data_IF_400768723516
#
_entry.id   IF_400768723516
#
_cell.length_a   1.000
_cell.length_b   1.000
_cell.length_c   1.000
_cell.angle_alpha   90.00
_cell.angle_beta   90.00
_cell.angle_gamma   90.00
#
_symmetry.space_group_name_H-M   'P 1'
#
loop_
_entity.id
_entity.type
_entity.pdbx_description
1 polymer ?
#
# COMPACT_ATOMS: atom_id res chain seq x y z
N UNK A 1 -41.24 23.68 -0.64
CA UNK A 1 -40.13 24.45 0.14
C UNK A 1 -39.40 24.16 -1.09
N UNK A 2 -38.69 24.70 -2.12
CA UNK A 2 -37.57 23.72 -3.27
C UNK A 2 -36.27 23.12 -2.26
N UNK A 3 -36.40 21.85 -2.65
CA UNK A 3 -35.57 21.04 -1.42
C UNK A 3 -34.21 21.27 -2.32
N UNK A 4 -32.83 21.74 -1.31
CA UNK A 4 -31.94 21.49 -1.64
C UNK A 4 -31.19 20.26 -1.98
N UNK A 5 -30.76 20.00 -3.49
CA UNK A 5 -30.64 18.88 -3.77
C UNK A 5 -29.48 18.29 -2.85
N UNK A 6 -29.38 17.16 -2.59
CA UNK A 6 -28.12 16.33 -1.77
C UNK A 6 -26.68 16.21 -2.31
N UNK A 7 -27.04 16.00 -3.38
CA UNK A 7 -25.53 16.86 -4.31
C UNK A 7 -25.17 18.09 -4.08
N UNK A 8 -25.65 19.15 -4.04
CA UNK A 8 -25.66 20.52 -3.65
C UNK A 8 -24.71 20.84 -2.00
N UNK A 9 -25.23 20.02 -1.21
CA UNK A 9 -24.86 20.09 0.24
C UNK A 9 -23.77 19.34 -0.08
N UNK A 10 -23.66 18.00 -0.50
CA UNK A 10 -22.38 17.02 -0.58
C UNK A 10 -20.90 18.19 -1.03
N UNK A 11 -21.23 18.37 -2.20
CA UNK A 11 -20.31 19.35 -2.91
C UNK A 11 -19.15 20.57 -2.30
N UNK A 12 -20.84 21.25 -1.43
CA UNK A 12 -19.99 22.60 -0.35
C UNK A 12 -20.00 21.40 0.18
N UNK A 13 -20.08 20.80 1.21
CA UNK A 13 -18.90 20.25 1.96
C UNK A 13 -17.78 19.67 2.24
N UNK A 14 -17.44 19.08 0.77
CA UNK A 14 -16.41 18.57 0.09
C UNK A 14 -15.75 20.18 -0.70
N UNK A 15 -16.05 21.05 -0.84
CA UNK A 15 -14.93 22.20 -0.90
C UNK A 15 -14.65 23.07 0.54
N UNK A 16 -15.62 22.74 1.50
CA UNK A 16 -14.82 23.48 2.53
C UNK A 16 -13.74 22.49 3.12
N UNK A 17 -14.05 21.01 3.45
CA UNK A 17 -13.02 20.57 3.73
C UNK A 17 -11.63 20.34 3.01
N UNK A 18 -11.99 20.52 1.15
CA UNK A 18 -10.41 21.00 0.69
C UNK A 18 -9.98 22.03 1.10
N UNK A 19 -10.57 23.32 0.99
CA UNK A 19 -10.33 24.79 1.61
C UNK A 19 -9.75 23.87 2.91
N UNK A 20 -10.11 23.73 4.12
CA UNK A 20 -9.36 23.30 5.04
C UNK A 20 -8.18 22.67 4.88
N UNK A 21 -7.64 21.17 3.66
CA UNK A 21 -6.94 20.51 4.21
C UNK A 21 -5.73 21.55 3.51
N UNK A 22 -6.35 22.28 2.17
CA UNK A 22 -5.13 23.19 1.03
C UNK A 22 -4.72 24.19 2.44
N UNK A 23 -4.90 24.96 2.95
CA UNK A 23 -4.66 25.87 4.19
C UNK A 23 -3.46 25.62 4.94
N UNK A 24 -2.83 24.39 4.61
CA UNK A 24 -1.78 23.48 5.56
C UNK A 24 -0.69 24.50 4.42
N UNK A 25 -0.65 24.52 3.32
CA UNK A 25 -0.12 25.58 2.35
C UNK A 25 0.14 26.90 3.15
N UNK A 26 -0.39 27.72 3.88
CA UNK A 26 0.19 28.79 4.87
C UNK A 26 0.63 28.48 6.47
N UNK A 27 0.41 27.13 6.09
CA UNK A 27 1.28 26.42 7.62
C UNK A 27 0.27 25.53 8.51
N UNK A 28 0.32 25.32 9.91
CA UNK A 28 -0.15 24.46 10.74
C UNK A 28 -1.25 25.37 10.98
N UNK A 29 -2.75 25.34 10.75
CA UNK A 29 -3.53 26.59 11.45
C UNK A 29 -4.56 25.24 12.18
N UNK A 30 -5.72 25.97 12.69
CA UNK A 30 -6.79 24.96 13.13
C UNK A 30 -7.56 24.49 12.50
N UNK A 31 -7.74 24.92 11.60
CA UNK A 31 -8.97 24.54 10.40
C UNK A 31 -8.22 23.15 9.48
N UNK A 32 -7.18 23.14 9.43
CA UNK A 32 -5.38 21.79 8.60
C UNK A 32 -6.13 21.29 9.78
N UNK A 33 -5.96 21.06 11.36
CA UNK A 33 -5.74 20.41 12.36
C UNK A 33 -7.40 19.74 12.54
N UNK A 34 -8.56 20.55 12.41
CA UNK A 34 -9.45 19.84 12.33
C UNK A 34 -10.15 19.02 11.34
N UNK A 35 -9.67 19.40 9.95
CA UNK A 35 -10.01 18.32 9.19
C UNK A 35 -9.15 17.13 9.38
N UNK A 36 -7.85 16.92 9.80
CA UNK A 36 -7.01 15.62 10.08
C UNK A 36 -7.28 15.32 11.00
N UNK A 37 -7.90 15.77 12.57
CA UNK A 37 -8.49 14.86 13.24
C UNK A 37 -9.81 13.90 12.62
N UNK A 38 -10.61 15.07 11.89
CA UNK A 38 -11.69 14.33 11.47
C UNK A 38 -11.86 13.30 10.19
N UNK A 39 -10.67 13.26 9.91
CA UNK A 39 -9.91 12.50 8.72
C UNK A 39 -9.69 11.39 9.53
N UNK A 40 -9.27 11.06 10.84
CA UNK A 40 -8.03 10.08 11.16
C UNK A 40 -9.66 9.54 12.31
N UNK A 41 -9.77 10.33 12.73
CA UNK A 41 -11.30 9.66 13.40
C UNK A 41 -12.26 8.69 12.67
N UNK A 42 -12.63 9.47 11.30
CA UNK A 42 -13.80 8.38 10.60
C UNK A 42 -12.97 7.68 9.97
N UNK A 43 -11.26 7.50 9.68
CA UNK A 43 -10.51 6.24 9.31
C UNK A 43 -10.90 4.96 10.40
N UNK A 44 -10.32 5.46 11.84
CA UNK A 44 -10.05 4.71 12.73
C UNK A 44 -11.87 3.97 12.93
N UNK A 45 -12.71 4.92 13.01
CA UNK A 45 -14.70 4.91 13.58
C UNK A 45 -15.08 3.48 12.70
N UNK A 46 -14.04 3.84 10.66
CA UNK A 46 -14.86 3.19 10.18
C UNK A 46 -14.06 1.96 9.82
N UNK A 47 -12.61 1.58 10.38
CA UNK A 47 -11.69 0.33 10.85
C UNK A 47 -12.21 -0.46 11.47
N UNK A 48 -12.95 0.37 12.72
CA UNK A 48 -13.59 0.06 14.08
C UNK A 48 -14.86 -0.45 13.76
N UNK A 49 -15.58 -0.23 13.48
CA UNK A 49 -17.11 -0.51 12.61
C UNK A 49 -17.00 -1.85 12.07
N UNK A 50 -15.82 -1.75 10.90
CA UNK A 50 -15.48 -3.52 10.70
C UNK A 50 -14.67 -4.50 11.12
N UNK A 51 -13.89 -4.28 12.50
CA UNK A 51 -13.60 -4.95 12.80
C UNK A 51 -14.28 -5.44 13.92
N UNK A 52 -15.44 -4.78 14.47
CA UNK A 52 -16.41 -5.48 14.99
C UNK A 52 -17.06 -5.86 14.75
N UNK A 53 -17.83 -5.76 13.00
CA UNK A 53 -18.98 -6.60 12.50
C UNK A 53 -18.09 -7.93 11.83
N UNK A 54 -17.44 -7.73 11.15
CA UNK A 54 -16.44 -8.91 10.60
C UNK A 54 -15.56 -9.57 11.66
N UNK A 55 -15.26 -9.45 13.28
CA UNK A 55 -14.23 -10.20 13.59
C UNK A 55 -14.89 -9.76 15.47
N UNK A 56 -14.63 -9.15 15.88
CA UNK A 56 -14.95 -9.13 17.65
C UNK A 56 -16.41 -9.75 17.99
N UNK A 57 -17.50 -9.38 16.46
CA UNK A 57 -18.99 -9.82 17.11
C UNK A 57 -18.64 -11.08 16.76
N UNK A 58 -18.38 -11.91 15.75
CA UNK A 58 -18.48 -13.15 15.23
C UNK A 58 -17.82 -13.86 15.91
N UNK A 59 -16.71 -13.81 16.42
CA UNK A 59 -15.87 -14.50 17.50
C UNK A 59 -15.79 -14.59 18.38
N UNK A 60 -16.38 -13.45 19.35
CA UNK A 60 -16.15 -12.97 20.65
C UNK A 60 -17.70 -12.85 21.53
N UNK A 61 -18.31 -12.29 20.55
CA UNK A 61 -19.49 -11.86 21.18
C UNK A 61 -20.99 -12.70 20.87
N UNK A 62 -20.82 -13.39 19.50
CA UNK A 62 -22.31 -14.03 18.87
C UNK A 62 -22.02 -15.44 19.62
N UNK A 63 -20.68 -16.04 19.69
CA UNK A 63 -21.10 -17.16 20.31
C UNK A 63 -21.61 -17.54 21.87
N UNK A 64 -21.13 -16.58 22.94
CA UNK A 64 -21.45 -16.52 23.86
C UNK A 64 -23.10 -16.33 23.86
N UNK A 65 -23.62 -15.84 22.96
CA UNK A 65 -25.30 -15.41 23.13
C UNK A 65 -25.57 -16.44 22.57
N UNK A 66 -25.23 -17.58 21.12
CA UNK A 66 -26.13 -18.43 20.80
C UNK A 66 -25.21 -20.12 22.10
N UNK A 67 -24.29 -20.02 21.97
CA UNK A 67 -24.32 -21.10 22.81
C UNK A 67 -23.72 -20.91 24.60
N UNK A 68 -23.88 -19.66 24.81
CA UNK A 68 -23.60 -19.49 26.63
C UNK A 68 -22.44 -19.66 27.01
N UNK A 69 -22.28 -19.14 28.31
CA UNK A 69 -20.71 -19.66 29.30
C UNK A 69 -20.18 -21.13 28.50
N UNK A 70 -21.40 -22.02 29.01
CA UNK A 70 -21.18 -23.27 29.08
C UNK A 70 -19.65 -23.62 27.90
N UNK A 71 -20.05 -23.36 26.57
CA UNK A 71 -18.90 -23.75 25.44
C UNK A 71 -17.80 -23.29 25.82
N UNK A 72 -17.39 -21.98 26.70
CA UNK A 72 -16.32 -22.02 26.73
C UNK A 72 -15.18 -23.10 27.75
N UNK A 73 -15.67 -23.95 28.50
CA UNK A 73 -15.31 -24.78 28.91
C UNK A 73 -15.28 -26.13 27.89
N UNK A 74 -15.67 -26.47 26.79
CA UNK A 74 -15.80 -27.53 26.20
C UNK A 74 -14.52 -27.30 24.98
N UNK A 75 -14.18 -28.89 24.70
CA UNK A 75 -12.61 -29.14 24.25
C UNK A 75 -12.48 -28.23 22.86
N UNK A 76 -13.89 -28.27 22.22
CA UNK A 76 -13.80 -27.56 20.56
C UNK A 76 -14.36 -26.05 20.81
N UNK A 77 -14.46 -25.29 22.06
CA UNK A 77 -14.35 -24.19 22.38
C UNK A 77 -13.02 -23.49 23.11
N UNK A 78 -12.07 -24.18 23.70
CA UNK A 78 -11.11 -23.73 24.32
C UNK A 78 -10.09 -22.88 22.85
N UNK A 79 -10.18 -23.51 21.86
CA UNK A 79 -9.40 -23.24 21.11
C UNK A 79 -9.79 -21.67 20.27
N UNK A 80 -11.06 -22.03 19.86
CA UNK A 80 -11.96 -21.21 19.19
C UNK A 80 -12.62 -19.92 19.84
N UNK A 81 -12.59 -19.78 21.02
CA UNK A 81 -13.55 -19.04 21.63
C UNK A 81 -12.71 -18.12 23.18
N UNK A 82 -11.77 -19.59 24.09
CA UNK A 82 -11.24 -19.12 25.22
C UNK A 82 -9.98 -18.84 24.83
N UNK A 83 -9.25 -18.83 23.75
CA UNK A 83 -7.84 -18.12 23.47
C UNK A 83 -7.88 -16.90 23.27
N UNK A 84 -9.17 -16.28 22.37
CA UNK A 84 -8.99 -14.79 21.91
C UNK A 84 -9.68 -14.00 22.69
N UNK A 85 -10.81 -14.44 23.86
CA UNK A 85 -11.22 -13.82 25.10
C UNK A 85 -9.84 -13.74 25.67
N UNK A 86 -9.28 -14.59 26.20
CA UNK A 86 -7.69 -14.48 26.85
C UNK A 86 -7.01 -13.20 26.89
N UNK A 87 -6.66 -13.73 24.91
CA UNK A 87 -6.14 -12.35 24.70
C UNK A 87 -6.55 -10.83 24.77
N UNK A 88 -7.83 -10.99 24.31
CA UNK A 88 -7.92 -9.74 24.30
C UNK A 88 -8.10 -8.94 25.91
N UNK A 89 -8.50 -10.16 26.79
CA UNK A 89 -8.20 -9.10 28.60
C UNK A 89 -6.69 -8.69 28.29
N UNK A 90 -5.83 -10.26 28.39
CA UNK A 90 -4.48 -9.25 28.78
C UNK A 90 -4.34 -8.19 27.81
N UNK A 91 -5.03 -8.09 26.47
CA UNK A 91 -4.57 -7.20 25.77
C UNK A 91 -5.21 -5.54 26.72
N UNK A 92 -6.32 -5.91 27.56
CA UNK A 92 -6.71 -4.77 28.59
C UNK A 92 -5.76 -4.45 29.88
N UNK A 93 -4.55 -5.38 29.98
CA UNK A 93 -3.82 -5.36 31.08
C UNK A 93 -2.98 -4.09 30.47
N UNK A 94 -2.77 -3.45 29.22
CA UNK A 94 -2.14 -1.96 29.14
C UNK A 94 -2.48 -1.09 28.80
N UNK A 95 -4.20 -1.30 29.57
CA UNK A 95 -4.66 0.20 30.51
C UNK A 95 -3.89 0.48 31.88
N UNK A 96 -3.55 -0.05 32.70
CA UNK A 96 -2.37 -0.06 33.65
C UNK A 96 -1.06 -0.51 33.75
N UNK A 97 -0.47 0.71 34.36
CA UNK A 97 1.35 0.40 34.74
C UNK A 97 1.63 -0.75 35.01
N UNK A 98 0.83 -1.47 36.29
CA UNK A 98 1.52 -2.57 36.79
C UNK A 98 1.05 -3.83 36.20
N UNK A 99 -0.29 -3.60 35.27
CA UNK A 99 0.00 -5.02 34.67
C UNK A 99 0.49 -4.88 33.30
N UNK A 100 0.51 -4.39 32.70
CA UNK A 100 1.25 -3.71 31.26
C UNK A 100 2.33 -4.92 30.52
N UNK A 101 2.70 -5.20 31.87
CA UNK A 101 3.86 -6.49 31.57
C UNK A 101 3.23 -7.99 30.54
N UNK A 102 1.67 -8.50 31.12
CA UNK A 102 1.38 -9.38 30.96
C UNK A 102 0.46 -9.11 29.54
N UNK A 103 0.59 -7.81 29.06
CA UNK A 103 -0.50 -7.43 28.01
C UNK A 103 0.84 -7.32 26.80
N UNK A 104 1.96 -7.82 27.33
CA UNK A 104 2.98 -7.42 26.40
C UNK A 104 2.94 -8.73 25.10
N UNK A 105 2.09 -10.11 25.57
CA UNK A 105 2.38 -10.67 24.37
C UNK A 105 0.89 -10.92 23.50
N UNK A 106 -0.30 -10.60 23.59
CA UNK A 106 -1.25 -9.73 22.55
C UNK A 106 -0.78 -9.09 21.50
N UNK A 107 0.02 -8.38 22.45
CA UNK A 107 0.95 -6.79 21.56
C UNK A 107 1.54 -7.27 20.70
N UNK A 108 2.87 -7.98 20.62
CA UNK A 108 3.72 -9.31 20.48
C UNK A 108 3.30 -9.91 19.13
N UNK A 109 2.41 -10.64 19.47
CA UNK A 109 1.04 -11.57 18.37
C UNK A 109 0.58 -10.50 17.06
N UNK A 110 0.28 -9.13 18.09
CA UNK A 110 -0.35 -8.52 17.18
C UNK A 110 0.34 -7.94 15.67
N UNK A 111 1.89 -7.35 16.32
CA UNK A 111 3.10 -7.04 15.66
C UNK A 111 3.38 -8.30 15.04
N UNK A 112 3.87 -9.23 15.35
CA UNK A 112 4.46 -10.26 14.27
C UNK A 112 3.20 -10.46 13.26
N UNK A 113 2.05 -10.80 13.42
CA UNK A 113 0.95 -10.86 12.49
C UNK A 113 0.95 -9.75 11.60
N UNK A 114 0.89 -8.54 11.70
CA UNK A 114 0.84 -7.46 11.30
C UNK A 114 2.40 -7.66 10.16
N UNK A 115 3.23 -7.58 10.89
CA UNK A 115 4.30 -7.83 9.70
C UNK A 115 4.38 -9.18 9.06
N UNK A 116 3.66 -9.52 9.32
CA UNK A 116 3.83 -11.45 8.41
C UNK A 116 2.54 -10.64 7.17
N UNK A 117 1.63 -10.20 7.27
CA UNK A 117 0.76 -10.24 6.35
C UNK A 117 1.14 -9.01 5.40
N UNK A 118 2.10 -7.79 5.85
CA UNK A 118 2.73 -6.64 5.32
C UNK A 118 4.02 -7.62 4.45
N UNK A 119 4.83 -8.08 5.01
CA UNK A 119 5.71 -8.76 4.21
C UNK A 119 5.36 -9.84 3.34
N UNK A 120 4.06 -10.49 3.55
CA UNK A 120 3.88 -12.00 2.54
C UNK A 120 3.17 -11.14 1.61
N UNK A 121 1.90 -10.07 1.91
CA UNK A 121 1.35 -8.96 0.96
C UNK A 121 2.00 -8.43 0.17
N UNK A 122 3.24 -7.89 0.27
CA UNK A 122 4.18 -7.41 -0.51
C UNK A 122 4.69 -8.28 -1.80
N UNK A 123 5.00 -9.50 -0.79
CA UNK A 123 5.82 -11.23 -1.93
C UNK A 123 4.65 -11.30 -2.76
N UNK A 124 3.49 -11.40 -2.10
CA UNK A 124 2.39 -11.84 -2.62
C UNK A 124 1.68 -11.09 -4.00
N UNK A 125 1.49 -9.76 -3.37
CA UNK A 125 0.92 -8.90 -3.69
C UNK A 125 1.46 -7.79 -4.79
N UNK A 126 2.86 -7.68 -4.99
CA UNK A 126 3.56 -7.13 -5.76
C UNK A 126 4.76 -8.06 -6.17
N UNK A 127 5.13 -8.37 -5.70
CA UNK A 127 7.06 -8.87 -5.86
C UNK A 127 6.69 -10.23 -7.12
N UNK A 128 5.77 -11.35 -6.33
CA UNK A 128 5.22 -12.26 -7.31
C UNK A 128 4.95 -12.02 -8.88
N UNK A 129 3.76 -11.26 -8.79
CA UNK A 129 2.99 -10.51 -10.23
C UNK A 129 3.61 -9.72 -11.08
N UNK A 130 4.56 -9.12 -10.20
CA UNK A 130 5.60 -8.26 -10.87
C UNK A 130 6.71 -9.22 -11.72
N UNK A 131 7.07 -10.45 -10.71
CA UNK A 131 8.03 -11.34 -11.50
C UNK A 131 7.56 -12.05 -12.64
N UNK A 132 6.22 -12.41 -11.92
CA UNK A 132 5.75 -12.83 -13.69
C UNK A 132 5.59 -12.30 -14.89
N UNK A 133 5.54 -11.09 -14.52
CA UNK A 133 4.77 -10.34 -15.59
C UNK A 133 6.31 -9.93 -16.53
N UNK A 134 7.13 -9.76 -15.64
CA UNK A 134 8.32 -9.40 -16.39
C UNK A 134 8.78 -10.94 -17.25
N UNK A 135 8.55 -11.64 -16.76
CA UNK A 135 8.73 -13.60 -17.20
C UNK A 135 8.11 -13.92 -18.49
N UNK A 136 6.57 -13.17 -18.10
CA UNK A 136 5.61 -13.14 -19.45
C UNK A 136 6.39 -12.77 -20.38
N UNK A 137 6.90 -11.08 -20.56
CA UNK A 137 7.60 -10.67 -21.65
C UNK A 137 8.70 -11.80 -22.40
N UNK A 138 8.97 -12.88 -22.16
CA UNK A 138 9.82 -13.51 -22.75
C UNK A 138 9.22 -14.45 -22.99
N UNK A 139 7.71 -14.65 -23.50
CA UNK A 139 7.31 -15.85 -23.70
C UNK A 139 7.77 -16.63 -25.36
N UNK A 140 7.47 -17.32 -25.48
CA UNK A 140 7.82 -17.63 -27.17
C UNK A 140 6.70 -17.13 -28.23
N UNK A 141 5.77 -16.28 -27.75
CA UNK A 141 5.00 -15.45 -28.18
C UNK A 141 5.53 -14.39 -28.69
N UNK A 142 6.35 -14.49 -28.25
CA UNK A 142 7.08 -12.15 -28.34
C UNK A 142 7.94 -12.52 -29.58
N UNK A 143 8.49 -13.72 -29.83
CA UNK A 143 9.64 -14.28 -30.54
C UNK A 143 8.93 -13.86 -32.01
N UNK A 144 7.66 -14.36 -32.35
CA UNK A 144 7.26 -14.35 -33.89
C UNK A 144 5.98 -13.27 -33.82
N UNK A 145 6.18 -12.98 -34.83
CA UNK A 145 5.08 -11.85 -35.34
C UNK A 145 3.48 -12.75 -35.17
N UNK A 146 2.50 -12.04 -34.57
CA UNK A 146 1.26 -12.69 -34.96
C UNK A 146 0.36 -12.20 -36.21
N UNK A 147 0.05 -13.19 -36.75
CA UNK A 147 -0.89 -12.87 -38.42
C UNK A 147 -1.39 -11.88 -38.07
N UNK A 148 -1.61 -11.10 -38.88
CA UNK A 148 -1.86 -9.78 -39.31
C UNK A 148 -1.46 -8.37 -38.42
N UNK A 149 -0.60 -8.97 -37.60
CA UNK A 149 -0.12 -7.39 -36.74
C UNK A 149 0.58 -6.91 -37.27
N UNK A 150 0.79 -5.34 -37.21
CA UNK A 150 2.19 -4.63 -37.93
C UNK A 150 3.14 -4.72 -37.71
N UNK A 151 4.18 -4.46 -38.11
CA UNK A 151 5.75 -5.05 -38.39
C UNK A 151 6.47 -3.77 -36.81
N UNK A 152 5.87 -2.32 -37.26
CA UNK A 152 6.44 -1.87 -36.13
C UNK A 152 6.10 -2.40 -34.60
N UNK A 153 4.49 -3.04 -34.26
CA UNK A 153 4.27 -3.26 -32.90
C UNK A 153 5.17 -4.80 -32.80
N UNK A 154 5.28 -5.66 -33.70
CA UNK A 154 6.30 -6.52 -33.14
C UNK A 154 7.35 -6.30 -32.85
N UNK A 155 8.48 -5.25 -33.58
CA UNK A 155 9.36 -4.94 -33.43
C UNK A 155 9.68 -3.78 -32.30
N UNK A 156 8.38 -2.81 -31.65
CA UNK A 156 8.70 -2.88 -30.34
C UNK A 156 8.50 -3.72 -29.01
N UNK A 157 7.42 -4.58 -29.48
CA UNK A 157 7.67 -6.06 -28.34
C UNK A 157 8.82 -6.57 -28.27
N UNK A 158 9.50 -7.21 -29.59
CA UNK A 158 10.75 -7.70 -29.59
C UNK A 158 11.71 -6.98 -28.31
N UNK A 159 12.33 -5.30 -29.13
CA UNK A 159 13.09 -4.53 -28.62
C UNK A 159 12.89 -4.81 -27.12
N UNK A 160 11.83 -4.43 -26.38
CA UNK A 160 11.29 -4.32 -25.07
C UNK A 160 11.41 -5.57 -24.49
N UNK A 161 11.14 -7.15 -25.00
CA UNK A 161 12.18 -8.14 -24.36
C UNK A 161 13.47 -8.05 -24.59
N UNK A 162 14.20 -8.18 -25.39
CA UNK A 162 15.30 -7.81 -25.34
C UNK A 162 16.13 -6.40 -24.41
N UNK A 163 15.55 -5.82 -23.97
CA UNK A 163 15.95 -4.29 -23.16
C UNK A 163 15.32 -4.99 -21.98
N UNK A 164 14.58 -5.68 -21.54
CA UNK A 164 14.11 -6.61 -20.09
C UNK A 164 14.86 -7.60 -19.98
N UNK A 165 15.70 -8.57 -21.01
CA UNK A 165 16.81 -9.77 -20.55
C UNK A 165 18.26 -8.29 -20.40
N UNK A 166 18.75 -7.53 -21.04
CA UNK A 166 19.67 -6.97 -20.49
C UNK A 166 19.68 -6.19 -19.24
N UNK A 167 18.55 -5.28 -19.28
CA UNK A 167 18.49 -4.58 -18.05
C UNK A 167 18.31 -5.59 -16.77
N UNK A 168 17.51 -6.89 -16.71
CA UNK A 168 17.52 -7.63 -15.83
C UNK A 168 19.12 -8.09 -15.33
N UNK A 169 19.72 -8.85 -16.50
CA UNK A 169 21.12 -9.28 -16.14
C UNK A 169 22.26 -8.55 -15.54
N UNK A 170 21.57 -7.38 -16.02
CA UNK A 170 22.88 -6.05 -15.95
C UNK A 170 22.49 -5.75 -14.28
N UNK A 171 21.28 -5.68 -14.02
CA UNK A 171 21.09 -5.48 -12.50
C UNK A 171 21.47 -6.34 -11.53
N UNK A 172 21.34 -7.81 -11.93
CA UNK A 172 21.87 -9.26 -11.66
C UNK A 172 23.39 -8.69 -11.24
N UNK A 173 24.09 -8.64 -12.29
CA UNK A 173 25.52 -8.39 -12.21
C UNK A 173 25.56 -7.34 -11.23
N UNK A 174 25.19 -5.97 -11.26
CA UNK A 174 25.23 -5.27 -10.32
C UNK A 174 25.22 -5.48 -8.86
N UNK A 175 23.98 -6.28 -8.45
CA UNK A 175 23.78 -6.42 -7.22
C UNK A 175 24.69 -7.75 -6.43
N UNK A 176 25.24 -8.82 -7.72
CA UNK A 176 25.71 -9.52 -6.96
C UNK A 176 26.54 -9.68 -6.29
N UNK A 177 26.44 -10.07 -4.96
CA UNK A 177 27.50 -9.45 -3.52
C UNK A 177 27.90 -10.70 -3.53
N UNK A 178 28.27 -11.64 -4.37
CA UNK A 178 29.42 -12.23 -4.26
C UNK A 178 31.17 -11.37 -5.15
N UNK A 179 31.36 -11.07 -4.30
CA UNK A 179 32.95 -10.60 -4.60
C UNK A 179 33.71 -11.43 -4.06
N UNK A 180 34.18 -12.24 -5.04
CA UNK A 180 35.38 -13.35 -4.85
C UNK A 180 36.40 -12.02 -4.52
N UNK A 181 36.87 -12.40 -3.16
CA UNK A 181 38.25 -11.56 -2.67
C UNK A 181 39.37 -12.20 -3.12
N UNK A 182 40.09 -11.18 -4.14
CA UNK A 182 41.41 -11.74 -4.67
C UNK A 182 42.11 -12.27 -3.16
N UNK A 183 43.43 -12.71 -3.31
CA UNK A 183 43.99 -12.92 -2.17
C UNK A 183 45.07 -11.55 -2.03
N UNK A 184 44.89 -10.40 -2.80
CA UNK A 184 45.09 -8.97 -2.43
C UNK A 184 44.03 -8.37 -1.87
N UNK A 185 42.89 -8.40 -1.37
CA UNK A 185 41.83 -7.57 -1.40
C UNK A 185 41.46 -6.87 -2.59
N UNK A 186 42.01 -6.90 -3.76
CA UNK A 186 41.04 -6.24 -5.00
C UNK A 186 40.01 -7.16 -5.62
N UNK A 187 38.94 -6.53 -5.93
CA UNK A 187 37.58 -7.36 -6.44
C UNK A 187 37.94 -7.57 -8.35
N UNK A 188 38.80 -8.65 -8.30
CA UNK A 188 38.85 -8.71 -9.79
C UNK A 188 37.83 -9.45 -10.58
N UNK A 189 37.02 -8.19 -10.73
CA UNK A 189 35.74 -8.07 -11.63
C UNK A 189 36.40 -8.26 -13.35
N UNK A 190 35.39 -9.40 -14.27
CA UNK A 190 36.16 -9.57 -15.34
C UNK A 190 35.72 -8.15 -16.20
N UNK A 191 36.29 -7.54 -17.19
CA UNK A 191 35.93 -6.49 -18.03
C UNK A 191 34.16 -6.59 -18.33
N UNK A 192 33.95 -7.20 -19.01
CA UNK A 192 32.39 -7.55 -18.83
C UNK A 192 31.23 -7.38 -18.21
N UNK A 193 31.95 -7.79 -16.92
CA UNK A 193 31.12 -7.84 -15.91
C UNK A 193 31.05 -6.49 -15.08
N UNK A 194 32.31 -5.76 -15.65
CA UNK A 194 32.46 -4.15 -15.10
C UNK A 194 31.31 -3.55 -15.66
N UNK A 195 31.23 -3.58 -17.14
CA UNK A 195 30.30 -3.02 -18.16
C UNK A 195 28.84 -3.18 -18.00
N UNK A 196 28.67 -4.34 -17.49
CA UNK A 196 27.06 -4.77 -16.91
C UNK A 196 26.84 -4.41 -15.88
N UNK A 197 27.34 -3.93 -14.96
CA UNK A 197 27.68 -3.80 -13.74
C UNK A 197 27.13 -2.09 -13.83
N UNK A 198 28.07 -1.32 -14.98
CA UNK A 198 27.99 0.05 -15.00
C UNK A 198 26.61 0.24 -15.87
N UNK A 199 25.83 0.12 -16.67
CA UNK A 199 24.79 -0.18 -17.17
C UNK A 199 23.83 -0.56 -16.44
N UNK A 200 23.86 -1.47 -15.44
CA UNK A 200 22.82 -2.09 -14.26
C UNK A 200 22.33 -0.93 -13.21
N UNK A 201 23.88 -0.26 -13.14
CA UNK A 201 23.84 0.97 -12.14
C UNK A 201 23.02 2.30 -12.83
N UNK A 202 23.02 2.33 -13.78
CA UNK A 202 22.23 3.72 -15.03
C UNK A 202 20.89 3.01 -15.30
N UNK A 203 20.84 1.45 -15.12
CA UNK A 203 18.99 1.47 -15.45
C UNK A 203 18.35 1.38 -13.46
N UNK A 204 19.24 1.32 -12.58
CA UNK A 204 18.44 1.23 -11.40
C UNK A 204 18.65 3.32 -11.14
N UNK A 205 19.22 3.51 -11.23
CA UNK A 205 19.39 5.40 -11.57
C UNK A 205 17.92 5.95 -12.21
N UNK A 206 17.96 5.27 -13.26
CA UNK A 206 16.91 5.86 -14.28
C UNK A 206 15.45 5.65 -13.52
N UNK A 207 15.49 4.01 -12.88
CA UNK A 207 14.10 3.31 -12.82
C UNK A 207 13.89 4.37 -11.50
N UNK A 208 14.31 4.71 -10.19
CA UNK A 208 14.09 5.52 -9.23
C UNK A 208 14.05 6.96 -10.04
N UNK A 209 14.78 7.26 -10.91
CA UNK A 209 14.02 8.87 -11.50
C UNK A 209 12.82 8.82 -11.98
N UNK A 210 12.51 7.45 -12.52
CA UNK A 210 11.18 7.90 -13.11
C UNK A 210 9.84 7.71 -12.01
N UNK A 211 9.92 6.82 -11.08
CA UNK A 211 9.21 6.12 -9.67
C UNK A 211 9.16 7.50 -9.65
N UNK A 212 10.00 8.65 -9.33
CA UNK A 212 10.38 9.24 -8.07
C UNK A 212 9.43 11.06 -8.68
N UNK A 213 9.77 10.83 -10.02
CA UNK A 213 9.12 11.72 -11.22
C UNK A 213 7.74 11.39 -11.23
N UNK A 214 7.14 10.07 -11.52
CA UNK A 214 5.55 9.56 -11.50
C UNK A 214 5.22 10.10 -9.97
N UNK A 215 5.82 9.87 -9.01
CA UNK A 215 5.40 10.64 -7.81
C UNK A 215 4.80 11.76 -7.84
N UNK A 216 5.85 12.51 -8.01
CA UNK A 216 5.58 14.19 -8.09
C UNK A 216 4.94 14.68 -8.99
N UNK A 217 4.24 13.87 -10.18
CA UNK A 217 3.51 14.58 -11.22
C UNK A 217 2.12 13.76 -10.77
N UNK A 218 2.10 12.47 -9.88
CA UNK A 218 0.93 12.42 -9.46
C UNK A 218 0.55 13.41 -8.15
N UNK A 219 1.40 14.26 -7.35
CA UNK A 219 0.88 14.63 -6.38
C UNK A 219 0.71 15.88 -7.00
N UNK A 220 1.46 16.53 -8.07
CA UNK A 220 1.03 17.83 -8.68
C UNK A 220 -0.25 17.79 -9.53
N UNK A 221 -0.42 16.38 -9.92
CA UNK A 221 -2.00 15.80 -10.49
C UNK A 221 -3.33 15.99 -9.82
N UNK A 222 -3.01 15.37 -8.35
CA UNK A 222 -3.87 15.58 -7.23
C UNK A 222 -4.01 16.82 -6.83
N UNK A 223 -2.97 17.94 -6.75
CA UNK A 223 -3.67 19.28 -6.26
C UNK A 223 -3.89 19.92 -7.44
N UNK A 224 -3.94 19.93 -8.72
CA UNK A 224 -4.28 20.50 -10.03
C UNK A 224 -5.72 20.16 -9.73
N UNK A 225 -6.30 19.02 -9.52
CA UNK A 225 -7.84 18.35 -9.63
C UNK A 225 -8.41 19.15 -8.63
N UNK A 226 -7.48 19.10 -7.27
CA UNK A 226 -8.74 20.11 -6.26
C UNK A 226 -8.46 21.71 -6.47
N UNK A 227 -7.54 22.31 -7.08
CA UNK A 227 -7.87 23.50 -7.44
C UNK A 227 -9.13 23.83 -8.39
N UNK A 228 -9.21 22.52 -9.84
CA UNK A 228 -10.16 22.78 -10.43
C UNK A 228 -11.33 22.73 -10.05
N UNK A 229 -11.57 21.18 -9.15
CA UNK A 229 -13.01 21.12 -8.18
C UNK A 229 -13.77 22.52 -7.67
N UNK A 230 -12.43 22.97 -6.90
CA UNK A 230 -12.68 24.51 -6.16
C UNK A 230 -12.89 25.84 -7.19
N UNK A 231 -12.56 25.93 -8.07
CA UNK A 231 -13.06 26.83 -9.36
C UNK A 231 -14.15 26.14 -10.03
N UNK A 232 -14.83 25.15 -10.01
CA UNK A 232 -15.69 24.11 -10.52
C UNK A 232 -17.06 24.51 -9.62
N UNK A 233 -16.40 24.71 -8.50
CA UNK A 233 -17.58 25.08 -6.92
C UNK A 233 -17.94 26.51 -6.67
N UNK A 234 -16.72 27.34 -7.48
CA UNK A 234 -17.10 28.65 -7.18
C UNK A 234 -17.79 29.57 -8.51
N UNK A 235 -17.76 28.59 -9.75
CA UNK A 235 -18.28 29.34 -11.32
C UNK A 235 -20.08 28.57 -11.11
N UNK A 236 -19.98 27.49 -10.38
CA UNK A 236 -21.25 26.73 -10.19
C UNK A 236 -22.81 27.73 -9.00
N UNK A 237 -21.29 28.26 -8.12
CA UNK A 237 -22.27 29.10 -6.77
C UNK A 237 -22.84 30.36 -8.03
N UNK A 238 -21.61 30.85 -8.49
CA UNK A 238 -21.80 32.60 -9.33
C UNK A 238 -22.67 32.74 -10.45
N UNK A 239 -22.68 31.37 -11.16
CA UNK A 239 -23.14 31.17 -12.56
C UNK A 239 -24.42 31.04 -12.19
N UNK A 240 -25.39 30.87 -11.43
CA UNK A 240 -26.23 30.34 -10.86
C UNK A 240 -26.96 29.16 -11.55
N UNK A 241 -27.29 28.26 -11.22
CA UNK A 241 -27.96 26.99 -11.40
C UNK A 241 -27.29 25.93 -12.96
#
# INVERSE_FOLDING_TARGET
MPEVPVDFIEMIVAAFITVMILSYAIGDNVLFRIATYLFIGIASGFAGAIAWENIVKPTLVQPLIDDGLAKLFSPEGALTFLIPWMLALFMLFKLSPRLSRFGGFPVALLVGVGAAVVVGGSITGTLLPQSMAAAGTLSPATALPTAGEPLSVWLERLISALLMIVATISVLIYFRFSAQRDLTGGARRSKIAEVFAYLGQIFIAVTFGVMYAGALMATIVVLAQRFQFLHDVVTRIVGGA
#
